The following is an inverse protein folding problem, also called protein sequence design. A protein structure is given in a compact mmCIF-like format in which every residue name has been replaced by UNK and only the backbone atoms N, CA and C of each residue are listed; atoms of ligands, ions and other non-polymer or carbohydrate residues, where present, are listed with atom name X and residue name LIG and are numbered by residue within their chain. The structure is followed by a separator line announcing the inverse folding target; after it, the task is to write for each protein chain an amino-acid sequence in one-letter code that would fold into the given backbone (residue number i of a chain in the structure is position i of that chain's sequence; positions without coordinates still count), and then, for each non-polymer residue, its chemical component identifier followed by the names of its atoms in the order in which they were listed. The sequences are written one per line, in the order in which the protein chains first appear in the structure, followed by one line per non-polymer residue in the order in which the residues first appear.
data_IF_092668882144
#
_entry.id   IF_092668882144
#
_cell.length_a   1.000
_cell.length_b   1.000
_cell.length_c   1.000
_cell.angle_alpha   90.00
_cell.angle_beta   90.00
_cell.angle_gamma   90.00
#
_symmetry.space_group_name_H-M   'P 1'
#
loop_
_entity.id
_entity.type
_entity.pdbx_description
1 polymer ?
#
# COMPACT_ATOMS: atom_id res chain seq x y z
N UNK A 1 -14.07 20.84 -17.12
CA UNK A 1 -14.45 21.33 -15.31
C UNK A 1 -12.86 21.17 -14.81
N UNK A 2 -13.02 22.28 -13.79
CA UNK A 2 -11.49 22.46 -13.42
C UNK A 2 -11.11 21.28 -12.19
N UNK A 3 -10.00 21.12 -12.42
CA UNK A 3 -9.54 19.40 -11.00
C UNK A 3 -9.31 19.84 -10.36
N UNK A 4 -9.81 21.30 -9.51
CA UNK A 4 -10.03 21.67 -8.14
C UNK A 4 -10.92 21.30 -7.66
N UNK A 5 -11.97 22.00 -8.31
CA UNK A 5 -13.62 21.70 -8.14
C UNK A 5 -13.93 20.06 -7.93
N UNK A 6 -13.45 19.06 -9.18
CA UNK A 6 -13.56 17.99 -8.91
C UNK A 6 -12.53 17.30 -8.04
N UNK A 7 -11.62 18.03 -7.56
CA UNK A 7 -11.29 17.18 -6.33
C UNK A 7 -11.79 17.56 -4.85
N UNK A 8 -12.38 18.81 -4.86
CA UNK A 8 -13.07 19.65 -3.60
C UNK A 8 -14.54 18.56 -3.79
N UNK A 9 -14.90 18.29 -5.01
CA UNK A 9 -16.51 16.68 -4.79
C UNK A 9 -15.90 15.75 -4.12
N UNK A 10 -14.74 15.15 -4.79
CA UNK A 10 -14.43 14.06 -4.11
C UNK A 10 -13.96 13.92 -2.91
N UNK A 11 -13.55 14.98 -2.41
CA UNK A 11 -12.88 15.33 -1.03
C UNK A 11 -14.49 15.14 -0.17
N UNK A 12 -15.54 16.25 -0.36
CA UNK A 12 -17.00 16.07 -0.20
C UNK A 12 -17.47 14.85 0.17
N UNK A 13 -17.47 13.83 -0.73
CA UNK A 13 -18.13 12.67 -0.96
C UNK A 13 -17.50 11.88 -0.16
N UNK A 14 -16.18 11.33 0.53
CA UNK A 14 -15.56 11.07 1.17
C UNK A 14 -16.48 11.40 2.46
N UNK A 15 -16.07 12.22 2.91
CA UNK A 15 -16.55 13.26 4.12
C UNK A 15 -17.51 12.59 4.51
N UNK A 16 -19.09 12.77 3.63
CA UNK A 16 -20.16 12.58 3.80
C UNK A 16 -20.83 11.45 4.72
N UNK A 17 -21.61 11.50 5.13
CA UNK A 17 -22.11 10.63 6.51
C UNK A 17 -22.47 9.16 5.89
N UNK A 18 -22.98 9.00 4.47
CA UNK A 18 -22.96 7.48 3.89
C UNK A 18 -21.71 6.57 3.51
N UNK A 19 -20.45 7.63 3.25
CA UNK A 19 -19.36 6.90 3.49
C UNK A 19 -18.58 6.75 4.83
N UNK A 20 -18.38 7.80 4.79
CA UNK A 20 -17.62 8.62 5.85
C UNK A 20 -16.01 7.63 6.67
N UNK A 21 -15.65 7.75 5.77
CA UNK A 21 -14.21 7.59 5.57
C UNK A 21 -13.10 7.86 5.68
N UNK A 22 -13.51 9.52 4.99
CA UNK A 22 -12.11 10.42 5.69
C UNK A 22 -12.99 11.08 6.73
N UNK A 23 -12.32 11.41 8.07
CA UNK A 23 -12.47 12.02 8.94
C UNK A 23 -11.94 12.78 9.80
N UNK A 24 -10.50 13.24 9.32
CA UNK A 24 -9.76 13.78 9.81
C UNK A 24 -9.54 14.91 8.96
N UNK A 25 -10.01 16.57 9.70
CA UNK A 25 -9.10 17.49 8.88
C UNK A 25 -8.18 17.42 8.25
N UNK A 26 -6.83 17.27 9.26
CA UNK A 26 -5.71 16.98 7.97
C UNK A 26 -5.41 16.58 6.54
N UNK A 27 -6.16 15.40 7.11
CA UNK A 27 -6.59 14.58 5.83
C UNK A 27 -7.44 14.85 4.53
N UNK A 28 -8.15 15.65 5.02
CA UNK A 28 -9.16 16.35 4.27
C UNK A 28 -8.75 17.42 3.49
N UNK A 29 -7.32 18.45 4.35
CA UNK A 29 -7.27 18.87 3.47
C UNK A 29 -5.77 18.37 2.49
N UNK A 30 -5.21 17.36 3.15
CA UNK A 30 -4.10 16.67 2.15
C UNK A 30 -4.73 16.02 0.80
N UNK A 31 -5.56 15.23 1.11
CA UNK A 31 -6.17 14.97 -0.38
C UNK A 31 -6.88 16.27 -1.31
N UNK A 32 -7.54 17.68 -0.77
CA UNK A 32 -7.53 18.75 -1.50
C UNK A 32 -6.07 19.37 -1.98
N UNK A 33 -4.98 19.20 -1.54
CA UNK A 33 -3.72 19.56 -2.04
C UNK A 33 -3.35 18.88 -3.03
N UNK A 34 -3.36 17.70 -3.00
CA UNK A 34 -2.60 16.24 -3.98
C UNK A 34 -3.21 16.43 -5.51
N UNK A 35 -2.50 16.45 -6.64
CA UNK A 35 -3.00 16.28 -7.78
C UNK A 35 -2.77 14.85 -8.06
N UNK A 36 -4.09 14.16 -8.00
CA UNK A 36 -4.11 12.58 -8.17
C UNK A 36 -3.85 12.35 -10.04
N UNK A 37 -4.61 13.17 -10.61
CA UNK A 37 -4.54 13.13 -12.69
C UNK A 37 -2.87 13.18 -12.66
N UNK A 38 -1.80 13.04 -11.66
CA UNK A 38 -0.54 13.35 -11.92
C UNK A 38 -0.17 11.71 -11.80
N UNK A 39 -1.15 11.05 -11.24
CA UNK A 39 -1.03 9.23 -10.74
C UNK A 39 -1.74 8.22 -11.39
N UNK A 40 -2.67 8.44 -12.13
CA UNK A 40 -3.93 8.07 -12.66
C UNK A 40 -3.88 8.28 -13.87
N UNK A 41 -3.94 7.10 -14.78
CA UNK A 41 -3.79 7.52 -16.25
C UNK A 41 -5.00 7.98 -17.36
N UNK A 42 -5.77 8.21 -16.45
CA UNK A 42 -7.15 8.89 -17.18
C UNK A 42 -7.58 10.31 -16.51
N UNK A 43 -7.04 11.04 -16.80
CA UNK A 43 -6.63 12.59 -16.21
C UNK A 43 -8.02 13.10 -15.44
N UNK A 44 -9.27 13.00 -16.99
CA UNK A 44 -10.82 13.10 -16.57
C UNK A 44 -11.61 12.57 -15.32
N UNK A 45 -11.16 11.35 -15.46
CA UNK A 45 -11.95 10.55 -14.49
C UNK A 45 -10.93 9.80 -12.98
N UNK A 46 -9.79 10.80 -12.73
CA UNK A 46 -8.71 11.25 -11.81
C UNK A 46 -9.42 11.00 -10.26
N UNK A 47 -10.40 11.82 -9.93
CA UNK A 47 -11.21 12.04 -8.88
C UNK A 47 -12.47 11.14 -8.63
N UNK A 48 -13.08 10.51 -9.50
CA UNK A 48 -13.49 9.31 -9.31
C UNK A 48 -13.45 8.32 -8.24
N UNK A 49 -14.46 7.65 -7.47
CA UNK A 49 -13.72 6.79 -6.38
C UNK A 49 -13.63 5.47 -6.44
N UNK A 50 -12.45 5.32 -7.56
CA UNK A 50 -12.61 4.18 -7.83
C UNK A 50 -10.96 3.78 -8.41
N UNK A 51 -10.52 2.23 -8.16
CA UNK A 51 -8.93 2.12 -8.46
C UNK A 51 -8.93 2.06 -9.83
N UNK A 52 -7.49 2.33 -10.61
CA UNK A 52 -7.17 2.37 -12.01
C UNK A 52 -5.72 1.20 -12.06
N UNK A 53 -5.73 0.29 -13.21
CA UNK A 53 -4.95 -0.97 -13.58
C UNK A 53 -3.52 0.47 -14.09
N UNK A 54 -3.03 0.29 -13.44
CA UNK A 54 -1.31 0.84 -14.19
C UNK A 54 -0.47 0.09 -14.18
N UNK A 55 0.73 -0.13 -14.87
CA UNK A 55 1.95 -1.21 -15.14
C UNK A 55 1.21 -2.09 -14.00
N UNK A 56 0.76 -2.91 -14.21
CA UNK A 56 0.22 -3.85 -13.65
C UNK A 56 -0.07 -3.99 -12.17
N UNK A 57 -0.07 -3.26 -12.02
CA UNK A 57 -0.80 -2.82 -10.75
C UNK A 57 -2.06 -1.86 -10.10
N UNK A 58 -2.48 -1.68 -8.85
CA UNK A 58 -3.99 -1.24 -8.75
C UNK A 58 -3.29 0.31 -8.41
N UNK A 59 -3.80 1.43 -8.81
CA UNK A 59 -3.67 2.90 -7.88
C UNK A 59 -4.63 2.62 -7.63
N UNK A 60 -4.68 2.92 -6.03
CA UNK A 60 -6.06 2.60 -4.87
C UNK A 60 -7.21 3.86 -5.58
N UNK A 61 -8.31 3.43 -5.12
CA UNK A 61 -9.12 4.32 -5.25
C UNK A 61 -9.28 5.51 -3.80
N UNK A 62 -9.53 6.80 -4.01
CA UNK A 62 -9.75 7.76 -2.59
C UNK A 62 -10.04 7.13 -1.77
N UNK A 63 -11.40 6.31 -1.72
CA UNK A 63 -11.39 5.91 -0.33
C UNK A 63 -10.77 4.97 0.25
N UNK A 64 -9.75 4.56 -0.60
CA UNK A 64 -9.11 2.74 0.32
C UNK A 64 -7.91 3.90 0.82
N UNK A 65 -7.35 4.56 -0.04
CA UNK A 65 -6.13 5.73 0.45
C UNK A 65 -6.75 6.28 2.16
N UNK A 66 -7.83 6.83 1.79
CA UNK A 66 -8.31 7.62 3.57
C UNK A 66 -8.37 6.67 3.76
N UNK A 67 -9.00 5.23 4.22
CA UNK A 67 -9.63 4.46 5.09
C UNK A 67 -7.62 3.91 5.62
N UNK A 68 -6.44 3.49 4.99
CA UNK A 68 -5.80 3.29 5.16
C UNK A 68 -4.74 4.69 6.19
N UNK A 69 -4.91 5.78 5.64
CA UNK A 69 -4.04 6.64 6.31
C UNK A 69 -5.10 7.42 7.58
N UNK A 70 -6.14 7.23 7.55
CA UNK A 70 -7.50 6.96 8.93
C UNK A 70 -6.63 5.98 10.23
N UNK A 71 -6.27 5.01 9.57
CA UNK A 71 -6.41 4.10 10.14
C UNK A 71 -4.51 4.21 10.97
N UNK A 72 -3.73 4.72 10.24
CA UNK A 72 -2.05 5.07 10.36
C UNK A 72 -2.08 6.05 11.26
N UNK A 73 -3.13 7.43 10.53
CA UNK A 73 -3.01 8.26 11.51
C UNK A 73 -1.42 8.96 11.66
N UNK A 74 -0.68 9.43 10.36
CA UNK A 74 0.53 10.21 10.52
C UNK A 74 0.38 11.31 11.10
N UNK A 75 1.46 11.57 11.94
CA UNK A 75 1.77 13.42 12.23
C UNK A 75 2.79 14.32 11.63
N UNK A 76 2.26 15.58 11.75
CA UNK A 76 3.73 16.15 11.05
C UNK A 76 4.79 15.64 11.92
N UNK A 77 5.81 16.10 11.17
CA UNK A 77 7.20 15.91 11.31
C UNK A 77 7.30 14.10 11.97
N UNK A 78 6.29 13.11 11.88
CA UNK A 78 6.19 11.14 11.76
C UNK A 78 7.45 11.14 10.84
N UNK A 79 8.42 9.87 10.68
CA UNK A 79 8.91 9.35 10.24
C UNK A 79 8.13 8.02 9.38
N UNK A 80 8.15 7.97 7.70
CA UNK A 80 6.59 6.88 7.61
C UNK A 80 7.33 6.19 6.68
N UNK A 81 7.27 5.06 6.67
CA UNK A 81 7.63 4.04 5.58
C UNK A 81 6.41 3.41 5.11
N UNK A 82 6.18 3.83 3.57
CA UNK A 82 4.90 3.27 2.90
C UNK A 82 5.89 1.90 1.89
N UNK A 83 4.91 0.72 2.18
CA UNK A 83 5.63 -0.74 1.50
C UNK A 83 5.03 -0.96 0.29
N UNK A 84 4.92 -1.26 -0.72
CA UNK A 84 4.19 -1.37 -2.29
C UNK A 84 3.84 0.01 -2.52
N UNK A 85 4.19 1.14 -2.99
CA UNK A 85 4.27 2.59 -3.12
C UNK A 85 3.50 2.68 -4.70
N UNK A 86 3.33 1.46 -5.38
CA UNK A 86 2.70 1.42 -6.27
C UNK A 86 3.32 2.64 -7.58
N UNK A 87 2.67 3.53 -7.62
CA UNK A 87 2.76 5.48 -8.63
C UNK A 87 3.21 6.12 -7.67
N UNK A 88 2.91 5.97 -6.74
CA UNK A 88 3.26 7.00 -5.35
C UNK A 88 2.16 7.86 -4.90
N UNK A 89 0.61 8.12 -5.12
CA UNK A 89 0.04 8.43 -4.93
C UNK A 89 -0.32 8.34 -3.33
N UNK A 90 -0.37 7.55 -2.67
CA UNK A 90 -0.47 7.66 -0.72
C UNK A 90 0.51 8.21 -0.41
N UNK A 91 2.02 8.08 -1.01
CA UNK A 91 2.93 8.62 -0.88
C UNK A 91 2.79 9.85 -0.84
N UNK A 92 2.14 10.72 -2.00
CA UNK A 92 2.00 12.53 -1.95
C UNK A 92 1.01 12.58 -1.04
N UNK A 93 -0.21 12.14 -0.71
CA UNK A 93 -1.13 12.33 0.33
C UNK A 93 -0.26 12.36 1.56
N UNK A 94 0.62 10.92 2.30
CA UNK A 94 1.35 11.00 3.34
C UNK A 94 2.18 12.37 3.70
N UNK A 95 2.61 12.44 2.71
CA UNK A 95 3.94 13.86 2.96
C UNK A 95 3.11 15.06 2.83
N UNK A 96 2.02 15.75 2.31
CA UNK A 96 0.86 16.90 3.12
C UNK A 96 0.63 16.85 4.67
N UNK A 97 0.49 15.56 5.06
CA UNK A 97 0.33 15.05 6.35
C UNK A 97 1.84 15.50 7.60
N UNK A 98 3.20 14.78 7.00
CA UNK A 98 4.37 14.44 7.42
C UNK A 98 5.81 15.25 7.17
N UNK A 99 5.26 16.26 6.09
CA UNK A 99 6.56 16.45 5.28
C UNK A 99 7.07 15.66 4.32
N UNK A 100 7.59 15.62 2.94
CA UNK A 100 8.03 14.96 2.13
C UNK A 100 9.04 14.25 2.12
N UNK A 101 10.38 15.09 2.57
CA UNK A 101 11.60 14.68 3.82
C UNK A 101 11.34 13.74 4.83
N UNK A 102 10.27 13.48 5.01
CA UNK A 102 9.54 12.19 6.28
C UNK A 102 9.44 11.24 5.66
N UNK A 103 9.09 10.86 4.42
CA UNK A 103 8.21 9.78 3.84
C UNK A 103 9.04 9.40 2.80
N UNK A 104 9.11 7.88 3.21
CA UNK A 104 9.79 6.79 2.31
C UNK A 104 9.13 5.98 2.13
N UNK A 105 9.40 5.12 0.60
CA UNK A 105 8.72 4.44 0.08
C UNK A 105 9.44 3.96 -0.42
N UNK A 106 8.88 2.14 -0.69
CA UNK A 106 9.57 0.85 -1.67
C UNK A 106 8.66 0.23 -2.50
N UNK A 107 8.94 0.22 -3.60
CA UNK A 107 8.25 -0.74 -3.92
C UNK A 107 9.42 -2.43 -4.94
N UNK A 108 8.55 -3.48 -4.89
CA UNK A 108 9.68 -4.35 -6.23
C UNK A 108 9.79 -3.91 -7.24
N UNK A 109 8.51 -3.10 -7.80
CA UNK A 109 8.63 -2.97 -9.28
C UNK A 109 9.14 -1.80 -9.65
N UNK A 110 10.59 -2.14 -10.96
CA UNK A 110 11.40 -1.50 -11.09
C UNK A 110 10.95 -0.63 -12.04
N UNK A 111 9.52 -0.47 -12.62
CA UNK A 111 8.68 0.54 -13.24
C UNK A 111 7.65 1.31 -12.28
N UNK A 112 7.61 0.83 -11.44
CA UNK A 112 7.03 1.64 -10.31
C UNK A 112 7.36 2.97 -9.56
N UNK A 113 8.99 2.14 -9.58
CA UNK A 113 9.72 3.06 -8.51
C UNK A 113 9.81 4.19 -9.48
N UNK A 114 9.95 4.40 -10.84
CA UNK A 114 10.37 5.14 -11.79
C UNK A 114 9.15 5.71 -11.82
N UNK A 115 8.00 5.59 -12.25
CA UNK A 115 6.72 6.28 -12.27
C UNK A 115 6.50 7.02 -10.92
N UNK A 116 6.59 6.10 -9.77
CA UNK A 116 6.34 7.13 -8.47
C UNK A 116 7.27 8.03 -8.43
N UNK A 117 8.80 8.31 -8.31
CA UNK A 117 9.60 9.32 -8.36
C UNK A 117 9.24 10.18 -9.38
N UNK A 118 9.02 9.80 -10.82
CA UNK A 118 8.43 11.17 -11.90
C UNK A 118 7.04 11.55 -11.01
N UNK A 119 5.85 10.66 -11.06
CA UNK A 119 4.70 11.47 -10.43
C UNK A 119 5.25 12.31 -9.26
N UNK A 120 6.09 12.03 -7.81
CA UNK A 120 5.79 12.51 -7.03
C UNK A 120 6.60 14.36 -7.48
N UNK A 121 7.79 13.68 -8.14
CA UNK A 121 8.71 15.17 -8.67
C UNK A 121 7.28 16.48 -9.32
N UNK A 122 6.70 15.75 -10.12
CA UNK A 122 5.64 16.16 -10.89
C UNK A 122 4.56 16.68 -9.99
N UNK A 123 4.33 16.33 -8.81
CA UNK A 123 3.31 16.56 -8.30
C UNK A 123 3.58 17.87 -7.10
N UNK A 124 5.06 18.01 -7.20
CA UNK A 124 5.54 18.86 -6.23
C UNK A 124 6.20 18.09 -4.84
N UNK A 125 6.19 16.49 -4.62
CA UNK A 125 7.00 16.17 -3.83
C UNK A 125 8.06 14.84 -3.49
N UNK A 126 9.35 16.04 -4.12
CA UNK A 126 10.30 15.48 -5.00
C UNK A 126 11.32 14.97 -3.62
N UNK A 127 10.92 15.34 -2.65
CA UNK A 127 11.66 15.07 -1.47
C UNK A 127 11.57 13.55 -0.96
N UNK A 128 10.16 13.01 -0.95
CA UNK A 128 9.66 11.76 -0.72
C UNK A 128 10.94 10.58 -1.36
N UNK A 129 11.70 10.20 -0.35
CA UNK A 129 12.78 8.96 -1.28
C UNK A 129 11.69 7.68 -1.50
N UNK A 130 11.92 7.11 -2.82
CA UNK A 130 11.48 6.33 -3.46
C UNK A 130 12.64 4.88 -3.95
N UNK A 131 12.31 3.49 -2.98
CA UNK A 131 13.79 3.13 -3.07
C UNK A 131 12.77 1.85 -3.80
N UNK A 132 13.99 0.75 -4.81
CA UNK A 132 13.43 -0.50 -5.16
C UNK A 132 14.08 -1.26 -4.25
N UNK A 133 13.18 -2.14 -3.69
CA UNK A 133 13.48 -3.09 -2.79
C UNK A 133 12.11 -4.44 -2.53
N UNK A 134 12.70 -5.04 -1.88
CA UNK A 134 11.68 -5.91 -1.35
C UNK A 134 11.46 -5.74 -0.15
N UNK A 135 9.89 -5.55 -0.65
CA UNK A 135 9.10 -4.90 0.59
C UNK A 135 8.98 -5.64 2.54
N UNK A 136 9.66 -7.01 2.29
CA UNK A 136 10.02 -7.54 3.46
C UNK A 136 10.82 -7.43 4.34
N UNK A 137 11.59 -6.65 3.63
CA UNK A 137 13.27 -5.96 4.59
C UNK A 137 13.19 -4.43 4.88
N UNK A 138 11.83 -3.93 4.37
CA UNK A 138 11.81 -2.50 4.49
C UNK A 138 13.15 -1.43 4.15
N UNK A 139 13.66 -0.37 5.01
CA UNK A 139 14.55 0.19 5.13
C UNK A 139 15.33 0.23 6.70
N UNK A 140 15.82 -0.27 6.71
CA UNK A 140 16.45 -0.23 8.15
C UNK A 140 17.41 0.82 8.18
N UNK A 141 18.25 1.27 7.36
CA UNK A 141 19.10 1.96 7.46
C UNK A 141 18.30 3.44 7.72
N UNK A 142 17.17 3.55 7.36
CA UNK A 142 16.40 4.92 7.88
C UNK A 142 15.53 4.49 9.23
N UNK A 143 15.35 3.58 9.30
CA UNK A 143 14.94 3.05 10.79
C UNK A 143 15.32 3.69 11.87
N UNK A 144 14.70 4.03 12.89
CA UNK A 144 13.35 3.29 12.95
C UNK A 144 12.30 4.47 12.92
N UNK A 145 10.70 3.83 12.31
CA UNK A 145 10.01 4.77 11.62
C UNK A 145 8.77 4.65 12.82
N UNK A 146 8.08 5.81 12.61
CA UNK A 146 6.83 6.38 13.32
C UNK A 146 5.92 5.45 13.34
N UNK A 147 5.87 5.58 12.08
CA UNK A 147 4.65 4.94 11.08
C UNK A 147 4.94 4.35 9.77
N UNK A 148 4.93 2.95 9.60
CA UNK A 148 4.58 1.90 8.73
C UNK A 148 3.23 1.28 7.93
N UNK A 149 3.44 1.81 6.54
CA UNK A 149 2.33 1.06 5.86
C UNK A 149 2.37 0.27 4.48
N UNK A 150 1.74 -1.02 4.96
CA UNK A 150 2.06 -1.57 4.12
C UNK A 150 0.88 -1.45 2.65
N UNK A 151 0.88 -2.10 2.02
CA UNK A 151 0.45 -1.57 0.56
C UNK A 151 -0.21 -2.80 0.00
N UNK A 152 0.35 -4.03 0.99
CA UNK A 152 0.12 -5.26 0.14
C UNK A 152 -0.51 -6.39 1.33
N UNK A 153 -1.08 -7.57 0.92
CA UNK A 153 -1.55 -8.68 1.98
C UNK A 153 -0.48 -9.37 2.63
N UNK A 154 -0.43 -9.66 4.02
CA UNK A 154 0.41 -10.57 4.20
C UNK A 154 -0.45 -11.75 5.18
N UNK A 155 -0.40 -12.51 5.36
CA UNK A 155 -0.77 -13.68 6.78
C UNK A 155 -0.59 -13.16 7.71
N UNK A 156 0.30 -12.63 8.43
CA UNK A 156 1.36 -11.98 9.51
C UNK A 156 2.30 -10.96 9.32
N UNK A 157 2.95 -9.91 10.15
CA UNK A 157 2.80 -8.69 9.78
C UNK A 157 5.16 -9.29 9.94
N UNK A 158 5.32 -8.90 8.88
CA UNK A 158 6.72 -8.95 8.67
C UNK A 158 7.61 -8.73 9.72
N UNK A 159 8.30 -9.56 10.20
CA UNK A 159 9.67 -9.80 11.32
C UNK A 159 10.28 -8.26 10.98
N UNK A 160 10.67 -8.00 9.84
CA UNK A 160 11.74 -7.28 9.34
C UNK A 160 11.53 -5.65 9.56
N UNK A 161 9.51 -5.47 9.15
CA UNK A 161 9.22 -4.63 9.29
C UNK A 161 8.86 -4.06 10.69
N UNK A 162 8.12 -4.92 11.77
CA UNK A 162 8.38 -4.91 12.91
C UNK A 162 9.45 -4.33 13.57
N UNK A 163 10.68 -4.89 13.46
CA UNK A 163 12.21 -4.46 13.98
C UNK A 163 12.41 -2.90 13.94
N UNK A 164 11.96 -2.71 12.75
CA UNK A 164 12.03 -0.93 11.96
C UNK A 164 10.72 0.04 12.54
N UNK A 165 10.20 -0.77 13.53
CA UNK A 165 9.20 0.24 13.58
C UNK A 165 9.57 1.30 15.27
N UNK A 166 9.32 2.35 15.45
CA UNK A 166 9.59 3.05 16.91
C UNK A 166 9.13 2.07 18.19
N UNK A 167 9.28 2.73 19.17
CA UNK A 167 8.82 1.92 20.25
C UNK A 167 7.06 2.27 20.59
N UNK A 168 6.81 3.25 19.71
CA UNK A 168 5.27 3.81 20.32
C UNK A 168 4.57 3.93 18.59
N UNK A 169 5.57 3.27 17.77
CA UNK A 169 5.20 3.08 16.53
C UNK A 169 3.99 2.67 16.11
N UNK A 170 3.61 2.48 14.46
CA UNK A 170 2.27 2.05 14.31
C UNK A 170 2.48 1.42 12.92
N UNK A 171 2.50 0.33 13.02
CA UNK A 171 2.12 -0.61 11.47
C UNK A 171 0.83 -0.85 11.17
N UNK A 172 0.48 -0.22 10.06
CA UNK A 172 -1.16 -0.54 9.13
C UNK A 172 -0.41 -1.64 8.00
N UNK A 173 -2.02 -2.69 8.05
CA UNK A 173 -1.60 -3.77 6.64
C UNK A 173 -2.70 -4.72 6.55
N UNK A 174 -3.08 -4.53 5.74
CA UNK A 174 -3.96 -5.75 5.29
C UNK A 174 -3.25 -6.77 5.57
N UNK A 175 -4.25 -7.84 6.32
CA UNK A 175 -4.24 -9.06 6.68
C UNK A 175 -5.26 -10.12 6.59
N UNK A 176 -4.50 -11.28 6.21
CA UNK A 176 -5.16 -12.42 5.76
C UNK A 176 -4.77 -13.39 4.33
N UNK A 177 -5.19 -14.14 4.06
CA UNK A 177 -5.33 -14.81 2.83
C UNK A 177 -6.48 -14.61 1.88
N UNK A 178 -7.23 -14.79 2.53
CA UNK A 178 -8.40 -15.29 1.66
C UNK A 178 -9.54 -13.74 1.79
N UNK A 179 -10.43 -13.85 3.49
CA UNK A 179 -11.19 -13.00 3.55
C UNK A 179 -9.77 -11.57 4.73
N UNK A 180 -9.42 -10.54 3.59
CA UNK A 180 -8.53 -9.71 4.66
C UNK A 180 -9.10 -8.41 5.17
N UNK A 181 -8.03 -8.54 6.40
CA UNK A 181 -8.78 -7.13 7.54
C UNK A 181 -7.85 -6.17 7.53
N UNK A 182 -7.93 -4.65 7.09
CA UNK A 182 -6.76 -4.11 7.20
C UNK A 182 -6.93 -3.74 9.40
N UNK A 183 -5.58 -4.13 9.53
CA UNK A 183 -5.32 -3.88 11.07
C UNK A 183 -4.24 -2.77 11.72
N UNK A 184 -4.50 -2.31 12.24
CA UNK A 184 -3.55 -1.52 13.13
C UNK A 184 -2.41 -2.33 14.20
N UNK A 185 -1.26 -2.24 14.18
CA UNK A 185 -0.28 -2.97 15.31
C UNK A 185 0.94 -2.51 16.15
N UNK A 186 0.72 -2.40 16.98
CA UNK A 186 1.53 -1.35 18.35
C UNK A 186 1.59 -2.52 19.07
N UNK A 187 3.42 -2.10 19.25
CA UNK A 187 3.93 -3.24 19.81
C UNK A 187 4.26 -4.75 20.07
N UNK A 188 3.66 -4.77 18.33
CA UNK A 188 3.87 -6.23 17.94
C UNK A 188 2.41 -6.96 18.01
N UNK A 189 1.57 -6.33 18.57
CA UNK A 189 0.48 -6.80 18.72
C UNK A 189 -0.80 -5.97 17.97
N UNK A 190 -1.61 -6.85 17.52
CA UNK A 190 -3.06 -6.29 16.58
C UNK A 190 -3.66 -5.40 17.92
N UNK A 191 -4.13 -3.98 17.38
CA UNK A 191 -4.33 -3.53 18.51
C UNK A 191 -5.77 -2.77 18.10
N UNK A 192 -6.19 -2.93 16.86
CA UNK A 192 -7.21 -2.50 16.08
C UNK A 192 -7.90 -3.47 14.94
N UNK A 193 -8.91 -3.69 14.15
CA UNK A 193 -9.18 -3.89 13.08
C UNK A 193 -10.03 -3.08 12.50
N UNK A 194 -9.97 -2.52 11.18
CA UNK A 194 -10.78 -0.90 10.45
C UNK A 194 -11.68 -1.73 9.37
N UNK A 195 -12.06 -3.56 9.87
CA UNK A 195 -13.07 -3.66 8.51
C UNK A 195 -12.46 -4.67 7.53
N UNK A 196 -12.87 -5.05 6.61
CA UNK A 196 -12.54 -5.90 5.68
C UNK A 196 -11.93 -4.96 4.29
N UNK A 197 -10.89 -5.30 3.72
CA UNK A 197 -10.07 -4.74 2.31
C UNK A 197 -9.86 -6.01 1.33
N UNK A 198 -9.44 -5.74 0.32
CA UNK A 198 -8.29 -6.23 -0.47
C UNK A 198 -7.21 -5.80 -1.09
N UNK A 199 -6.30 -6.57 -1.16
CA UNK A 199 -5.45 -6.47 -2.11
C UNK A 199 -5.14 -7.36 -2.23
N UNK A 200 -3.70 -6.84 -3.26
CA UNK A 200 -2.94 -8.23 -3.70
C UNK A 200 -1.53 -8.91 -2.39
N UNK A 201 -1.69 -10.10 -2.62
CA UNK A 201 -0.77 -10.02 -1.73
C UNK A 201 1.08 -10.03 -1.50
N UNK A 202 1.52 -9.63 -0.54
CA UNK A 202 3.06 -9.22 -1.12
C UNK A 202 3.85 -10.16 -1.43
N UNK A 203 4.63 -9.66 -2.47
CA UNK A 203 5.62 -10.38 -3.36
C UNK A 203 6.87 -10.26 -2.67
N UNK A 204 7.12 -11.74 -2.71
CA UNK A 204 8.77 -11.80 -1.87
C UNK A 204 9.79 -11.87 -3.39
N UNK A 205 11.20 -11.75 -3.38
CA UNK A 205 12.04 -11.98 -4.13
C UNK A 205 12.51 -13.05 -4.55
N UNK A 206 12.50 -13.93 -3.72
CA UNK A 206 12.04 -15.81 -4.27
C UNK A 206 11.07 -16.38 -5.00
N UNK A 207 9.97 -15.33 -4.67
CA UNK A 207 8.76 -15.67 -5.93
C UNK A 207 8.93 -15.06 -6.73
N UNK A 208 9.99 -13.97 -7.49
CA UNK A 208 10.84 -13.23 -8.90
C UNK A 208 11.46 -14.82 -9.30
N UNK A 209 12.65 -15.13 -8.48
CA UNK A 209 13.39 -15.91 -9.34
C UNK A 209 13.58 -16.49 -10.61
N UNK A 210 12.03 -16.73 -10.98
CA UNK A 210 11.80 -17.22 -12.49
C UNK A 210 10.67 -16.81 -13.28
N UNK A 211 10.92 -15.58 -12.75
CA UNK A 211 9.60 -14.72 -13.41
C UNK A 211 9.94 -13.18 -14.12
N UNK A 212 10.13 -12.92 -15.36
CA UNK A 212 9.79 -12.25 -16.45
C UNK A 212 9.38 -11.22 -15.31
N UNK A 213 9.67 -10.11 -15.66
CA UNK A 213 8.96 -8.90 -15.54
C UNK A 213 7.47 -8.53 -16.10
N UNK A 214 6.54 -9.48 -15.20
CA UNK A 214 5.20 -9.36 -15.57
C UNK A 214 4.31 -8.43 -14.95
N UNK A 215 4.09 -7.14 -15.62
CA UNK A 215 2.96 -6.32 -15.17
C UNK A 215 1.64 -7.65 -14.93
N UNK A 216 1.57 -7.96 -14.29
CA UNK A 216 0.02 -9.05 -13.66
C UNK A 216 -1.08 -8.08 -13.27
N UNK A 217 -2.17 -8.45 -14.16
CA UNK A 217 -3.34 -7.95 -13.16
C UNK A 217 -4.10 -8.76 -11.80
N UNK A 218 -4.90 -7.45 -11.51
CA UNK A 218 -5.56 -7.94 -9.77
C UNK A 218 -6.10 -9.57 -10.14
N UNK A 219 -6.50 -9.97 -11.12
CA UNK A 219 -7.07 -11.43 -11.74
C UNK A 219 -5.24 -12.50 -11.62
N UNK A 220 -4.95 -12.11 -12.05
CA UNK A 220 -3.42 -12.97 -12.28
C UNK A 220 -2.47 -12.92 -10.98
N UNK A 221 -2.76 -11.95 -10.06
CA UNK A 221 -2.35 -11.93 -8.57
C UNK A 221 -3.11 -13.01 -7.89
N UNK A 222 -4.55 -12.43 -7.87
CA UNK A 222 -5.45 -13.55 -6.92
C UNK A 222 -5.24 -15.21 -7.39
N UNK A 223 -5.05 -15.28 -8.96
CA UNK A 223 -4.99 -16.57 -9.47
C UNK A 223 -3.75 -17.24 -8.59
N UNK A 224 -2.50 -16.43 -8.57
CA UNK A 224 -1.42 -16.95 -8.36
C UNK A 224 -1.26 -17.01 -6.62
N UNK A 225 -1.96 -16.23 -6.17
CA UNK A 225 -1.91 -16.53 -4.65
C UNK A 225 -2.62 -18.02 -4.32
N UNK A 226 -4.10 -18.51 -5.27
CA UNK A 226 -4.68 -19.44 -4.95
C UNK A 226 -3.81 -20.25 -5.29
N UNK A 227 -3.12 -20.58 -6.02
CA UNK A 227 -2.30 -21.41 -6.85
C UNK A 227 -0.75 -21.88 -5.71
N UNK A 228 -0.11 -20.66 -5.32
CA UNK A 228 0.64 -20.56 -4.19
C UNK A 228 0.08 -21.23 -2.66
N UNK A 229 -1.23 -21.32 -2.92
CA UNK A 229 -1.84 -22.14 -1.25
C UNK A 229 -1.95 -23.44 -1.78
N UNK A 230 -2.21 -23.56 -2.85
CA UNK A 230 -2.45 -25.30 -3.62
C UNK A 230 -1.13 -25.78 -3.12
N UNK A 231 -0.16 -25.60 -3.99
CA UNK A 231 1.24 -25.91 -3.99
C UNK A 231 1.93 -25.86 -2.83
N UNK A 232 1.31 -25.00 -1.61
CA UNK A 232 2.01 -25.21 0.20
C UNK A 232 1.27 -26.22 0.62
N UNK A 233 0.08 -27.06 0.10
CA UNK A 233 -0.17 -28.36 0.59
C UNK A 233 0.18 -29.44 -0.46
N UNK A 234 1.01 -29.02 -0.97
CA UNK A 234 1.08 -29.78 -2.76
C UNK A 234 2.87 -30.34 -2.43
N UNK A 235 3.43 -30.49 -1.53
CA UNK A 235 4.08 -31.57 -1.47
C UNK A 235 3.74 -32.71 -1.32
N UNK A 236 2.07 -33.00 -1.14
CA UNK A 236 1.47 -34.13 -1.24
C UNK A 236 1.03 -34.07 -3.13
N UNK A 237 2.45 -34.12 -3.56
CA UNK A 237 1.85 -34.42 -5.03
C UNK A 237 1.42 -35.88 -4.87
N UNK A 238 0.61 -36.30 -5.67
CA UNK A 238 -1.17 -37.87 -5.91
C UNK A 238 -0.04 -38.61 -6.25
N UNK A 239 1.35 -38.63 -7.05
CA UNK A 239 2.30 -39.41 -7.28
C UNK A 239 3.11 -40.00 -6.48
N UNK A 240 3.42 -39.76 -5.18
CA UNK A 240 3.96 -39.76 -3.92
C UNK A 240 3.03 -40.50 -3.08
N UNK A 241 3.43 -41.66 -3.24
CA UNK A 241 2.58 -42.52 -2.39
C UNK A 241 3.17 -42.63 -0.49
N UNK A 242 2.82 -41.56 -0.12
CA UNK A 242 3.64 -41.70 1.83
C UNK A 242 3.01 -42.34 2.38
N UNK A 243 2.06 -43.51 1.94
CA UNK A 243 2.03 -44.98 3.05
C UNK A 243 2.82 -45.75 3.10
N UNK A 244 3.92 -45.51 2.26
CA UNK A 244 5.01 -46.34 2.51
C UNK A 244 6.13 -46.07 3.23
N UNK A 245 6.16 -44.64 3.62
CA UNK A 245 7.01 -44.52 4.67
C UNK A 245 6.74 -44.03 6.16
N UNK A 246 5.91 -44.92 6.61
CA UNK A 246 5.53 -44.59 8.04
C UNK A 246 5.56 -45.73 8.50
#
# INVERSE_FOLDING_TARGET
MDPAVLRDDMVASLEHESKRVLRSEALSVAFRSVPRENFVPEERSAYADRPFEQYGTRVLAPSTVARLLEALAPREGESVLIVGSGVGYTAAVCAELVGDENVHAVDIGRRLVWAARENLARAGYGAVLVDRRNGDRGLPEYAPFDRILLEAAAVRPPTELLAQLAPDGRLVMPMGLGEQSLVAIEGGEVTKRHGTVAFAPMLVESERADTVERNRTAREDREFAERAVERRRGWEQNWIDWDQYR
#
